data_IF_179262021463
#
_entry.id   IF_179262021463
#
_cell.length_a   1.000
_cell.length_b   1.000
_cell.length_c   1.000
_cell.angle_alpha   90.00
_cell.angle_beta   90.00
_cell.angle_gamma   90.00
#
_symmetry.space_group_name_H-M   'P 1'
#
loop_
_entity.id
_entity.type
_entity.pdbx_description
1 polymer ?
#
# COMPACT_ATOMS: atom_id res chain seq x y z
N UNK A 1 11.46 -14.84 5.25
CA UNK A 1 11.33 -13.85 5.91
C UNK A 1 10.30 -12.95 5.30
N UNK A 2 9.44 -12.36 6.67
CA UNK A 2 8.06 -12.10 6.10
C UNK A 2 8.29 -10.34 5.86
N UNK A 3 9.20 -9.56 6.01
CA UNK A 3 10.52 -8.12 5.91
C UNK A 3 11.65 -8.68 5.49
N UNK A 4 11.88 -8.58 3.69
CA UNK A 4 13.32 -8.27 3.68
C UNK A 4 14.12 -7.76 3.77
N UNK A 5 13.63 -6.64 4.78
CA UNK A 5 14.83 -5.26 5.24
C UNK A 5 15.23 -6.23 6.62
N UNK A 6 15.29 -7.33 7.13
CA UNK A 6 15.40 -8.59 7.93
C UNK A 6 16.85 -8.97 7.31
N UNK A 7 17.39 -9.97 8.50
CA UNK A 7 18.57 -10.56 7.99
C UNK A 7 18.05 -12.68 8.89
N UNK A 8 18.29 -13.33 8.44
CA UNK A 8 17.70 -14.50 9.00
C UNK A 8 18.65 -16.03 7.58
N UNK A 9 19.37 -16.80 8.57
CA UNK A 9 19.95 -17.52 7.79
C UNK A 9 20.96 -17.97 8.37
N UNK A 10 21.74 -18.65 7.85
CA UNK A 10 22.82 -20.30 8.74
C UNK A 10 23.63 -19.41 9.03
N UNK A 11 24.19 -19.74 10.20
CA UNK A 11 25.39 -19.66 10.87
C UNK A 11 26.49 -20.74 10.97
N UNK A 12 27.98 -20.68 10.77
CA UNK A 12 28.43 -22.26 10.69
C UNK A 12 30.22 -21.90 11.05
N UNK A 13 31.20 -22.28 11.32
CA UNK A 13 32.28 -22.36 11.91
C UNK A 13 32.25 -21.28 12.92
N UNK A 14 31.41 -21.77 13.85
CA UNK A 14 31.30 -20.61 15.08
C UNK A 14 32.06 -21.18 16.18
N UNK A 15 33.00 -20.32 17.17
CA UNK A 15 33.30 -21.01 17.93
C UNK A 15 32.47 -20.98 19.65
N UNK A 16 30.91 -20.94 19.36
CA UNK A 16 29.79 -20.85 20.14
C UNK A 16 29.96 -19.44 21.04
N UNK A 17 30.33 -18.38 20.68
CA UNK A 17 30.44 -16.87 21.35
C UNK A 17 29.99 -15.64 19.82
N UNK A 18 31.04 -15.56 19.72
CA UNK A 18 31.14 -14.27 18.72
C UNK A 18 31.98 -14.54 17.74
N UNK A 19 32.58 -15.46 17.43
CA UNK A 19 33.07 -15.26 15.97
C UNK A 19 32.37 -16.59 15.34
N UNK A 20 31.92 -16.68 14.06
CA UNK A 20 31.23 -16.89 13.12
C UNK A 20 30.88 -16.68 11.71
N UNK A 21 31.02 -17.44 10.74
CA UNK A 21 30.67 -17.06 9.36
C UNK A 21 28.88 -17.35 9.41
N UNK A 22 28.62 -16.05 8.76
CA UNK A 22 26.87 -15.94 8.47
C UNK A 22 26.57 -15.74 7.04
N UNK A 23 25.74 -17.04 6.61
CA UNK A 23 25.15 -16.70 5.06
C UNK A 23 23.70 -16.84 5.11
N UNK A 24 23.26 -15.11 4.78
CA UNK A 24 21.89 -15.19 4.83
C UNK A 24 20.90 -14.03 3.86
N UNK A 25 20.00 -13.70 3.40
CA UNK A 25 19.34 -12.97 3.01
C UNK A 25 19.01 -11.59 3.27
N UNK A 26 19.51 -10.39 2.75
CA UNK A 26 19.08 -8.99 3.73
C UNK A 26 18.86 -8.37 2.58
N UNK A 27 17.45 -7.42 3.09
CA UNK A 27 17.44 -6.20 1.54
C UNK A 27 17.02 -7.21 0.21
N UNK A 28 16.59 -8.30 0.24
CA UNK A 28 16.82 -8.73 -1.04
C UNK A 28 18.14 -8.92 -1.74
N UNK A 29 19.05 -9.21 -0.93
CA UNK A 29 20.18 -9.29 -1.51
C UNK A 29 20.41 -10.79 -0.81
N UNK A 30 21.52 -11.72 -0.95
CA UNK A 30 22.50 -12.62 -0.40
C UNK A 30 23.84 -11.58 0.33
N UNK A 31 24.00 -12.08 1.93
CA UNK A 31 25.04 -11.92 2.41
C UNK A 31 26.04 -12.63 2.87
N UNK A 32 27.20 -12.61 2.75
CA UNK A 32 27.98 -13.75 3.53
C UNK A 32 29.31 -12.41 4.22
N UNK A 33 29.31 -12.96 6.24
CA UNK A 33 29.26 -12.46 6.59
C UNK A 33 30.72 -12.81 7.72
N UNK A 34 31.73 -12.59 8.12
CA UNK A 34 32.84 -12.80 9.04
C UNK A 34 32.51 -12.19 9.94
N UNK A 35 32.06 -12.65 11.63
CA UNK A 35 31.57 -12.41 12.28
C UNK A 35 33.14 -12.42 13.29
N UNK A 36 33.49 -11.44 13.96
CA UNK A 36 34.82 -11.71 14.54
C UNK A 36 34.66 -11.50 15.87
N UNK A 37 34.26 -11.15 16.12
CA UNK A 37 33.55 -10.13 17.41
C UNK A 37 32.37 -9.53 17.87
N UNK A 38 31.51 -9.06 18.81
CA UNK A 38 30.19 -8.34 19.32
C UNK A 38 30.01 -7.24 18.71
N UNK A 39 30.97 -6.81 18.32
CA UNK A 39 31.04 -4.90 17.73
C UNK A 39 30.29 -4.88 16.44
N UNK A 40 30.38 -4.73 15.53
CA UNK A 40 29.98 -3.90 14.25
C UNK A 40 30.82 -3.54 13.72
N UNK A 41 31.75 -3.01 14.07
CA UNK A 41 33.43 -2.86 13.63
C UNK A 41 34.32 -4.10 13.34
N UNK A 42 34.15 -4.77 13.69
CA UNK A 42 34.68 -6.37 13.52
C UNK A 42 33.96 -7.44 13.10
N UNK A 43 32.53 -7.09 11.91
CA UNK A 43 32.23 -7.87 11.01
C UNK A 43 32.71 -7.06 9.77
N UNK A 44 32.97 -7.99 8.94
CA UNK A 44 33.62 -8.68 8.09
C UNK A 44 32.36 -8.96 6.79
N UNK A 45 31.95 -7.43 5.68
CA UNK A 45 31.00 -8.33 5.03
C UNK A 45 32.15 -8.34 3.46
N UNK A 46 32.14 -10.39 3.58
CA UNK A 46 32.78 -11.25 2.60
C UNK A 46 32.01 -11.04 1.21
N UNK A 47 30.91 -10.73 0.85
CA UNK A 47 30.26 -10.74 0.14
C UNK A 47 28.75 -10.05 -0.04
N UNK A 48 28.39 -9.73 -0.99
CA UNK A 48 27.02 -8.84 -0.94
C UNK A 48 26.24 -8.32 -1.96
N UNK A 49 25.75 -9.34 -2.32
CA UNK A 49 25.69 -9.46 -3.69
C UNK A 49 23.75 -9.84 -4.48
N UNK A 50 23.09 -8.85 -5.28
CA UNK A 50 21.97 -10.06 -5.74
C UNK A 50 22.22 -11.29 -6.52
N UNK A 51 20.99 -12.01 -6.49
CA UNK A 51 21.32 -13.02 -6.98
C UNK A 51 19.80 -13.67 -7.57
N UNK A 52 19.94 -14.11 -9.13
CA UNK A 52 18.67 -14.34 -9.54
C UNK A 52 18.51 -15.52 -9.45
N UNK A 53 18.97 -16.44 -8.48
CA UNK A 53 18.55 -17.88 -8.15
C UNK A 53 17.87 -17.33 -6.30
N UNK A 54 18.13 -16.36 -5.96
CA UNK A 54 17.33 -15.74 -4.79
C UNK A 54 15.96 -15.30 -4.83
N UNK A 55 15.16 -15.76 -4.79
CA UNK A 55 13.29 -14.98 -4.36
C UNK A 55 12.76 -14.71 -2.92
N UNK A 56 12.82 -13.03 -3.42
CA UNK A 56 12.57 -12.51 -1.95
C UNK A 56 11.05 -13.10 -1.91
N UNK A 57 10.75 -12.87 -0.35
CA UNK A 57 9.28 -13.38 0.01
C UNK A 57 8.50 -14.64 -0.35
N UNK A 58 10.22 -15.74 -0.72
CA UNK A 58 9.41 -17.21 -0.79
C UNK A 58 10.71 -17.81 -0.11
N UNK A 59 10.43 -19.27 -0.11
CA UNK A 59 11.34 -20.43 0.22
C UNK A 59 12.03 -20.22 -0.65
N UNK A 60 13.48 -20.68 0.13
CA UNK A 60 14.71 -20.73 -0.30
C UNK A 60 15.69 -21.54 0.12
N UNK A 61 16.33 -22.42 -0.78
CA UNK A 61 17.52 -23.47 -0.15
C UNK A 61 18.85 -23.22 0.23
N UNK A 62 19.06 -22.34 1.40
CA UNK A 62 20.17 -22.44 1.72
C UNK A 62 21.15 -23.54 2.09
N UNK A 63 21.99 -23.47 1.47
CA UNK A 63 23.38 -24.79 1.80
C UNK A 63 24.66 -24.13 1.73
N UNK A 64 25.48 -24.59 3.20
CA UNK A 64 26.72 -24.16 3.04
C UNK A 64 27.37 -25.47 3.25
N UNK A 65 28.35 -25.62 2.42
CA UNK A 65 29.52 -27.09 2.03
C UNK A 65 30.61 -25.97 2.26
N UNK A 66 31.22 -27.04 3.59
CA UNK A 66 32.55 -26.75 4.19
C UNK A 66 33.81 -27.89 3.93
N UNK A 67 34.74 -27.42 3.44
CA UNK A 67 36.11 -28.41 2.88
C UNK A 67 36.98 -27.47 3.49
N UNK A 68 38.26 -28.39 3.42
CA UNK A 68 39.29 -28.14 4.58
C UNK A 68 39.59 -26.69 4.41
N UNK A 69 39.89 -25.72 3.46
CA UNK A 69 40.59 -24.68 3.14
C UNK A 69 39.62 -23.42 2.35
N UNK A 70 38.16 -24.29 2.42
CA UNK A 70 37.45 -23.41 1.68
C UNK A 70 35.67 -23.91 2.20
N UNK A 71 34.89 -22.88 1.91
CA UNK A 71 33.33 -22.93 1.94
C UNK A 71 32.96 -22.33 0.58
N UNK A 72 31.75 -22.92 0.70
CA UNK A 72 31.23 -23.01 -1.25
C UNK A 72 29.82 -22.77 -0.29
N UNK A 73 28.81 -21.17 -0.82
CA UNK A 73 27.28 -21.07 -0.37
C UNK A 73 26.57 -20.61 -1.98
N UNK A 74 25.18 -22.20 -1.26
CA UNK A 74 24.25 -21.92 -2.43
C UNK A 74 23.52 -21.83 -2.08
N UNK A 75 22.51 -20.95 -3.09
CA UNK A 75 20.82 -20.79 -3.06
C UNK A 75 20.09 -21.49 -4.24
N UNK A 76 19.08 -22.41 -3.22
CA UNK A 76 18.52 -23.13 -4.56
C UNK A 76 18.95 -23.93 -5.56
N UNK A 77 19.78 -24.44 -4.82
CA UNK A 77 21.42 -24.89 -5.68
C UNK A 77 22.09 -24.81 -6.53
N UNK A 78 22.44 -23.09 -6.69
CA UNK A 78 23.62 -22.84 -7.31
C UNK A 78 23.80 -22.29 -6.73
N UNK A 79 25.30 -22.36 -6.97
CA UNK A 79 26.51 -21.33 -5.77
C UNK A 79 26.83 -19.83 -6.21
N UNK A 80 26.83 -19.19 -5.20
CA UNK A 80 26.69 -17.25 -5.08
C UNK A 80 27.50 -16.89 -4.47
N UNK A 81 27.94 -17.88 -3.40
CA UNK A 81 29.31 -16.80 -2.77
C UNK A 81 30.39 -18.60 -2.34
N UNK A 82 31.20 -18.01 -1.75
CA UNK A 82 32.73 -18.90 -1.50
C UNK A 82 34.01 -18.03 -0.92
N UNK A 83 34.12 -18.56 -0.11
CA UNK A 83 35.46 -17.84 0.92
C UNK A 83 36.37 -19.25 1.37
N UNK A 84 37.40 -18.78 1.65
CA UNK A 84 38.94 -19.12 2.31
C UNK A 84 38.70 -19.78 3.75
N UNK A 85 39.01 -20.49 4.13
CA UNK A 85 38.59 -21.03 5.68
C UNK A 85 40.82 -21.13 6.12
N UNK A 86 40.62 -20.97 7.17
CA UNK A 86 41.98 -20.79 7.66
C UNK A 86 41.44 -21.63 8.70
N UNK A 87 42.06 -22.76 8.76
CA UNK A 87 41.94 -24.13 9.93
C UNK A 87 41.92 -23.53 11.35
N UNK A 88 40.86 -23.18 11.81
CA UNK A 88 41.49 -23.37 13.53
C UNK A 88 40.59 -23.94 14.56
N UNK A 89 41.82 -24.23 15.54
CA UNK A 89 40.38 -25.40 17.00
C UNK A 89 39.71 -24.36 17.13
N UNK A 90 38.64 -25.16 17.55
CA UNK A 90 37.42 -24.78 18.26
C UNK A 90 36.20 -24.20 17.36
N UNK A 91 36.30 -23.97 16.44
CA UNK A 91 35.34 -23.31 15.72
C UNK A 91 34.61 -24.69 14.51
N UNK A 92 33.74 -25.34 15.09
CA UNK A 92 32.86 -26.36 14.59
C UNK A 92 31.31 -26.74 14.78
N UNK A 93 31.18 -25.39 15.47
CA UNK A 93 29.47 -25.28 15.38
C UNK A 93 28.51 -24.44 14.31
N UNK A 94 27.52 -25.14 14.01
CA UNK A 94 26.40 -24.49 13.58
C UNK A 94 25.21 -24.20 13.28
N UNK A 95 24.34 -23.27 12.63
CA UNK A 95 23.46 -23.09 13.31
C UNK A 95 22.51 -22.13 12.74
N UNK A 96 21.17 -21.56 12.97
CA UNK A 96 20.67 -20.72 12.87
C UNK A 96 20.88 -19.36 13.31
N UNK A 97 20.88 -18.24 12.98
CA UNK A 97 20.63 -17.15 13.23
C UNK A 97 19.19 -16.25 12.59
N UNK A 98 18.98 -15.40 13.49
CA UNK A 98 18.39 -14.15 12.87
C UNK A 98 18.68 -12.68 13.54
N UNK A 99 18.27 -11.82 12.76
CA UNK A 99 19.09 -10.70 13.19
C UNK A 99 17.98 -9.44 13.43
N UNK A 100 17.93 -8.61 14.44
CA UNK A 100 17.30 -7.84 15.42
C UNK A 100 15.88 -8.43 15.30
N UNK A 101 14.34 -7.61 15.02
CA UNK A 101 13.57 -7.73 15.19
C UNK A 101 12.84 -8.76 13.73
N UNK A 102 13.71 -9.43 13.11
CA UNK A 102 13.18 -10.27 11.72
C UNK A 102 12.37 -11.56 12.36
N UNK A 103 11.37 -11.47 11.51
CA UNK A 103 10.14 -12.73 11.54
C UNK A 103 10.75 -13.49 10.80
N UNK A 104 11.35 -14.74 10.87
CA UNK A 104 12.19 -15.60 9.72
C UNK A 104 11.26 -17.03 10.25
N UNK A 105 10.73 -17.64 9.33
CA UNK A 105 10.61 -18.99 9.36
C UNK A 105 11.64 -20.04 8.97
N UNK A 106 12.13 -20.85 9.26
CA UNK A 106 13.00 -22.56 9.07
C UNK A 106 12.49 -23.35 9.40
N UNK A 107 12.78 -24.21 8.03
CA UNK A 107 12.11 -25.64 7.87
C UNK A 107 13.64 -26.57 7.29
N UNK A 108 13.54 -27.81 8.04
CA UNK A 108 14.52 -28.92 6.79
C UNK A 108 15.94 -28.83 7.57
N UNK A 109 16.26 -28.13 8.92
CA UNK A 109 17.79 -27.81 8.71
C UNK A 109 18.69 -29.30 9.61
N UNK A 110 19.36 -28.82 8.53
CA UNK A 110 20.19 -30.29 8.76
C UNK A 110 21.44 -30.31 8.65
N UNK A 111 22.80 -30.85 9.09
CA UNK A 111 24.18 -31.01 8.99
C UNK A 111 24.13 -32.59 8.94
N UNK A 112 25.35 -32.56 8.29
CA UNK A 112 26.12 -33.86 8.21
C UNK A 112 26.97 -33.69 6.95
N UNK A 113 27.68 -34.86 6.65
CA UNK A 113 29.07 -35.44 6.00
C UNK A 113 28.12 -35.56 4.64
N UNK A 114 28.38 -35.42 3.50
CA UNK A 114 27.79 -35.51 2.04
C UNK A 114 26.12 -35.50 1.94
N UNK A 115 25.71 -34.43 2.52
CA UNK A 115 24.30 -34.01 2.12
C UNK A 115 24.01 -34.05 0.71
N UNK A 116 24.49 -34.62 -0.17
CA UNK A 116 24.51 -34.97 -1.44
C UNK A 116 22.68 -34.85 -1.41
N UNK A 117 22.17 -33.60 -2.44
CA UNK A 117 21.06 -33.73 -3.40
C UNK A 117 20.64 -35.73 -4.17
N UNK A 118 19.73 -36.13 -3.72
CA UNK A 118 19.73 -37.07 -4.27
C UNK A 118 18.68 -36.61 -5.79
N UNK A 119 18.73 -36.19 -6.93
CA UNK A 119 18.09 -36.41 -7.85
C UNK A 119 16.84 -37.49 -7.50
N UNK A 120 15.42 -37.08 -7.78
CA UNK A 120 14.47 -37.32 -7.74
C UNK A 120 14.39 -38.54 -8.84
N UNK A 121 14.26 -39.79 -7.93
CA UNK A 121 13.89 -40.97 -8.73
C UNK A 121 12.30 -40.77 -9.50
N UNK A 122 12.13 -41.90 -10.31
CA UNK A 122 11.15 -41.79 -11.65
C UNK A 122 9.54 -42.38 -10.46
N UNK A 123 9.88 -42.66 -9.08
CA UNK A 123 8.80 -42.83 -8.76
C UNK A 123 8.42 -41.44 -8.03
N UNK A 124 9.49 -40.81 -7.26
CA UNK A 124 9.16 -39.59 -6.09
C UNK A 124 8.39 -38.48 -7.38
N UNK A 125 8.78 -38.45 -8.85
CA UNK A 125 8.66 -37.54 -10.03
C UNK A 125 7.45 -38.22 -10.01
N UNK A 126 6.86 -39.26 -10.65
CA UNK A 126 5.36 -39.31 -10.76
C UNK A 126 4.30 -39.95 -9.07
N UNK A 127 4.51 -39.69 -8.29
CA UNK A 127 4.19 -39.42 -7.01
C UNK A 127 3.80 -38.11 -7.42
N UNK A 128 4.37 -36.96 -7.09
CA UNK A 128 4.51 -35.25 -7.37
C UNK A 128 3.56 -35.19 -8.67
N UNK A 129 3.57 -35.78 -9.93
CA UNK A 129 3.08 -35.65 -10.80
C UNK A 129 1.69 -35.76 -10.84
N UNK A 130 0.84 -37.31 -9.33
CA UNK A 130 -0.29 -37.38 -9.06
C UNK A 130 -1.20 -36.45 -8.29
N UNK A 131 -0.26 -35.46 -7.43
CA UNK A 131 -0.33 -34.69 -6.97
C UNK A 131 -0.89 -32.96 -7.59
N UNK A 132 -0.27 -33.05 -8.27
CA UNK A 132 -0.66 -31.41 -9.18
C UNK A 132 -1.66 -31.74 -10.33
N UNK A 133 -2.27 -33.03 -10.14
CA UNK A 133 -3.61 -33.27 -11.23
C UNK A 133 -4.80 -33.67 -10.37
N UNK A 134 -4.75 -33.63 -8.85
CA UNK A 134 -5.51 -33.95 -8.00
C UNK A 134 -6.72 -32.10 -8.49
N UNK A 135 -7.27 -32.24 -9.09
CA UNK A 135 -8.68 -31.06 -9.11
C UNK A 135 -9.68 -31.84 -8.07
N UNK A 136 -9.42 -30.51 -6.76
CA UNK A 136 -10.33 -30.35 -5.68
C UNK A 136 -10.73 -30.90 -4.76
N UNK A 137 -9.85 -32.31 -5.07
CA UNK A 137 -9.99 -33.61 -3.96
C UNK A 137 -8.64 -33.06 -3.32
N UNK A 138 -9.13 -33.70 -1.56
CA UNK A 138 -8.09 -33.48 -0.71
C UNK A 138 -6.89 -34.16 -1.27
N UNK A 139 -5.56 -33.41 -0.90
CA UNK A 139 -4.46 -34.74 -1.47
C UNK A 139 -4.12 -36.37 -0.13
N UNK A 140 -4.79 -37.23 -0.52
CA UNK A 140 -4.46 -38.79 0.10
C UNK A 140 -3.38 -38.99 -0.68
N UNK A 141 -2.32 -39.08 0.83
CA UNK A 141 -0.76 -40.31 0.29
C UNK A 141 -1.27 -41.59 0.48
N UNK A 142 -1.11 -42.83 -0.16
CA UNK A 142 -0.64 -44.06 -0.03
C UNK A 142 -0.18 -44.15 0.38
N UNK A 143 0.90 -45.37 1.47
CA UNK A 143 1.36 -45.72 2.21
C UNK A 143 2.77 -45.51 1.59
N UNK A 144 3.38 -46.08 0.23
CA UNK A 144 4.57 -46.09 -0.71
C UNK A 144 4.63 -45.10 -1.31
N UNK A 145 3.64 -44.09 -1.54
CA UNK A 145 4.51 -42.88 -1.81
C UNK A 145 5.06 -42.04 -0.73
N UNK A 146 4.63 -42.22 0.64
CA UNK A 146 4.96 -41.58 1.67
C UNK A 146 6.25 -41.52 1.63
N UNK A 147 6.94 -43.40 1.66
CA UNK A 147 7.91 -44.05 1.87
C UNK A 147 8.89 -43.27 0.28
N UNK A 148 8.72 -43.51 -0.47
CA UNK A 148 9.45 -43.17 -2.09
C UNK A 148 9.31 -41.60 -1.80
N UNK A 149 8.87 -40.57 -1.18
CA UNK A 149 8.93 -39.29 -0.97
C UNK A 149 9.72 -38.89 0.37
N UNK A 150 9.61 -39.58 1.21
CA UNK A 150 10.78 -39.91 2.59
C UNK A 150 12.43 -39.81 2.78
N UNK A 151 12.41 -40.41 1.13
CA UNK A 151 13.60 -40.73 0.91
C UNK A 151 14.86 -39.43 0.41
N UNK A 152 15.10 -38.39 0.93
CA UNK A 152 15.80 -37.03 0.65
C UNK A 152 14.69 -36.12 0.74
N UNK A 153 15.26 -34.76 0.63
CA UNK A 153 14.84 -33.51 0.58
C UNK A 153 14.14 -33.21 -0.77
N UNK A 154 14.72 -33.46 -1.57
CA UNK A 154 14.50 -32.95 -3.01
C UNK A 154 13.22 -32.57 -3.97
N UNK A 155 12.32 -34.12 -2.95
CA UNK A 155 11.56 -34.16 -2.93
C UNK A 155 10.15 -33.51 -2.17
N UNK A 156 10.65 -32.83 -1.10
CA UNK A 156 9.94 -31.84 -0.15
C UNK A 156 10.17 -30.12 -0.99
N UNK A 157 11.19 -30.03 -1.36
CA UNK A 157 11.72 -28.62 -1.81
C UNK A 157 10.86 -28.42 -3.20
N UNK A 158 10.70 -29.84 -4.22
CA UNK A 158 9.51 -29.85 -5.43
C UNK A 158 8.43 -29.59 -4.68
N UNK A 159 7.51 -30.27 -3.80
CA UNK A 159 6.57 -29.62 -3.37
C UNK A 159 6.58 -28.30 -2.96
N UNK A 160 7.08 -27.80 -2.28
CA UNK A 160 6.83 -26.60 -1.37
C UNK A 160 6.90 -25.64 -2.31
N UNK A 161 8.08 -25.51 -3.11
CA UNK A 161 8.35 -24.38 -4.82
C UNK A 161 6.92 -24.75 -5.43
N UNK A 162 6.31 -25.83 -5.85
CA UNK A 162 4.95 -26.07 -6.41
C UNK A 162 3.92 -25.40 -5.79
N UNK A 163 4.13 -25.63 -4.29
CA UNK A 163 2.76 -24.92 -3.31
C UNK A 163 3.26 -23.35 -3.59
N UNK A 164 3.89 -22.69 -3.53
CA UNK A 164 4.51 -21.28 -3.19
C UNK A 164 3.96 -20.79 -5.02
N UNK A 165 4.40 -21.65 -5.97
CA UNK A 165 3.69 -21.26 -7.54
C UNK A 165 1.90 -21.12 -7.72
N UNK A 166 1.89 -21.92 -7.00
CA UNK A 166 0.08 -22.04 -6.93
C UNK A 166 -0.44 -20.91 -6.18
N UNK A 167 0.01 -21.02 -5.13
CA UNK A 167 0.02 -19.56 -3.91
C UNK A 167 -0.45 -18.13 -4.86
N UNK A 168 1.24 -18.19 -5.37
CA UNK A 168 1.09 -16.73 -6.30
C UNK A 168 0.48 -16.73 -7.52
N UNK A 169 -0.14 -17.96 -7.88
CA UNK A 169 -0.85 -17.91 -9.43
C UNK A 169 -2.14 -17.85 -9.12
N UNK A 170 -2.62 -18.20 -7.67
CA UNK A 170 -4.33 -18.05 -7.02
C UNK A 170 -4.15 -16.36 -6.33
N UNK A 171 -3.15 -16.18 -6.37
CA UNK A 171 -3.11 -14.07 -5.54
C UNK A 171 -3.35 -13.62 -6.99
N UNK A 172 -2.64 -13.50 -8.13
CA UNK A 172 -2.73 -13.12 -8.91
C UNK A 172 -4.26 -13.27 -9.72
N UNK A 173 -5.05 -14.33 -9.72
CA UNK A 173 -5.86 -14.62 -9.92
C UNK A 173 -6.92 -13.87 -9.02
N UNK A 174 -7.23 -13.96 -7.84
CA UNK A 174 -7.80 -12.98 -6.97
C UNK A 174 -7.76 -11.57 -7.02
N UNK A 175 -6.62 -11.35 -7.62
CA UNK A 175 -6.13 -9.89 -7.82
C UNK A 175 -7.08 -9.26 -9.15
N UNK A 176 -7.38 -10.30 -10.00
CA UNK A 176 -7.82 -9.95 -11.86
C UNK A 176 -9.15 -10.32 -11.18
N UNK A 177 -9.45 -11.08 -10.37
CA UNK A 177 -11.02 -11.21 -10.10
C UNK A 177 -11.47 -9.56 -9.44
N UNK A 178 -10.65 -9.01 -8.34
CA UNK A 178 -10.75 -7.43 -7.91
C UNK A 178 -11.02 -6.41 -9.13
N UNK A 179 -9.95 -6.57 -9.51
CA UNK A 179 -9.82 -5.96 -10.93
C UNK A 179 -11.32 -5.70 -11.43
N UNK A 180 -11.31 -6.81 -12.03
CA UNK A 180 -12.73 -7.29 -13.22
C UNK A 180 -13.87 -6.16 -12.38
N UNK A 181 -14.48 -6.94 -11.11
CA UNK A 181 -15.24 -6.54 -10.23
C UNK A 181 -15.41 -4.52 -10.03
N UNK A 182 -14.03 -4.21 -9.58
CA UNK A 182 -14.12 -3.15 -9.56
C UNK A 182 -13.77 -1.70 -11.02
N UNK A 183 -14.08 -2.44 -12.18
CA UNK A 183 -14.03 -2.25 -13.66
C UNK A 183 -15.14 -1.05 -13.74
N UNK A 184 -16.88 -1.56 -13.20
CA UNK A 184 -18.17 -0.74 -13.35
C UNK A 184 -17.61 0.85 -12.43
N UNK A 185 -17.73 0.16 -11.45
CA UNK A 185 -17.56 1.75 -10.46
C UNK A 185 -15.87 2.67 -11.14
N UNK A 186 -14.98 2.13 -11.49
CA UNK A 186 -13.95 2.73 -12.42
C UNK A 186 -14.14 3.60 -14.07
N UNK A 187 -15.09 2.89 -14.35
CA UNK A 187 -15.90 3.74 -15.62
C UNK A 187 -16.67 4.85 -15.32
N UNK A 188 -17.60 4.58 -13.89
CA UNK A 188 -18.42 5.56 -13.52
C UNK A 188 -17.10 7.05 -12.90
N UNK A 189 -16.62 6.17 -12.11
CA UNK A 189 -15.11 7.35 -12.01
C UNK A 189 -15.02 8.34 -12.66
N UNK A 190 -14.67 7.31 -13.98
CA UNK A 190 -13.79 8.45 -15.29
C UNK A 190 -15.05 9.24 -16.09
N UNK A 191 -16.21 8.98 -16.06
CA UNK A 191 -17.18 9.63 -16.26
C UNK A 191 -17.84 10.58 -15.58
N UNK A 192 -17.55 10.75 -14.51
CA UNK A 192 -17.42 11.95 -13.27
C UNK A 192 -16.53 12.82 -13.18
N UNK A 193 -15.39 12.57 -13.69
CA UNK A 193 -13.95 13.34 -13.93
C UNK A 193 -14.10 14.00 -14.72
N UNK A 194 -14.61 13.82 -16.04
CA UNK A 194 -15.13 14.44 -17.23
C UNK A 194 -15.83 15.87 -16.92
N UNK A 195 -16.95 15.36 -15.84
CA UNK A 195 -17.81 16.90 -15.87
C UNK A 195 -17.89 17.27 -14.70
N UNK A 196 -16.62 17.00 -13.68
CA UNK A 196 -16.08 17.82 -12.32
C UNK A 196 -16.36 19.17 -12.61
N UNK A 197 -16.45 20.08 -13.83
CA UNK A 197 -16.85 21.93 -13.52
C UNK A 197 -17.90 22.21 -13.38
N UNK A 198 -19.21 21.06 -13.12
CA UNK A 198 -20.08 21.37 -12.76
C UNK A 198 -20.58 20.90 -11.54
N UNK A 199 -21.57 22.07 -10.71
CA UNK A 199 -21.24 22.23 -8.87
C UNK A 199 -21.88 21.30 -8.53
N UNK A 200 -22.46 20.19 -9.12
CA UNK A 200 -23.70 19.06 -8.83
C UNK A 200 -22.61 17.75 -8.84
N UNK A 201 -21.84 17.79 -9.31
CA UNK A 201 -20.96 16.64 -10.41
C UNK A 201 -20.31 15.88 -8.61
N UNK A 202 -19.31 16.78 -7.53
CA UNK A 202 -18.59 16.53 -6.36
C UNK A 202 -19.05 15.59 -5.87
N UNK A 203 -20.55 15.42 -5.56
CA UNK A 203 -21.11 14.27 -4.63
C UNK A 203 -21.09 12.56 -5.22
N UNK A 204 -21.44 12.87 -6.13
CA UNK A 204 -21.53 11.57 -6.79
C UNK A 204 -19.76 11.11 -7.50
N UNK A 205 -18.89 11.67 -7.70
CA UNK A 205 -17.87 11.80 -7.80
C UNK A 205 -17.42 11.24 -6.87
N UNK A 206 -17.50 11.61 -5.59
CA UNK A 206 -16.66 11.36 -3.75
C UNK A 206 -17.41 9.70 -3.93
N UNK A 207 -19.00 9.79 -4.23
CA UNK A 207 -19.46 8.46 -3.66
C UNK A 207 -18.88 7.72 -4.76
N UNK A 208 -18.53 7.67 -6.13
CA UNK A 208 -18.13 7.03 -6.71
C UNK A 208 -16.44 6.41 -6.21
N UNK A 209 -15.64 7.24 -5.43
CA UNK A 209 -14.61 6.80 -4.62
C UNK A 209 -14.58 5.64 -3.99
N UNK A 210 -16.17 5.29 -3.17
CA UNK A 210 -16.22 4.64 -2.31
C UNK A 210 -16.50 3.15 -2.71
N UNK A 211 -17.48 3.64 -3.98
CA UNK A 211 -17.79 1.89 -5.11
C UNK A 211 -16.19 1.20 -5.69
N UNK A 212 -15.37 2.23 -6.16
CA UNK A 212 -13.83 1.89 -6.66
C UNK A 212 -13.43 0.57 -5.59
N UNK A 213 -13.29 1.43 -3.85
CA UNK A 213 -12.90 -0.16 -3.35
C UNK A 213 -14.17 -1.72 -2.69
N UNK A 214 -15.31 -0.51 -2.47
CA UNK A 214 -16.21 -1.86 -2.82
C UNK A 214 -17.36 -1.91 -3.70
N UNK A 215 -17.67 -2.43 -4.30
CA UNK A 215 -18.16 -2.63 -5.95
C UNK A 215 -19.81 -2.77 -5.40
N UNK A 216 -20.14 -3.02 -3.72
CA UNK A 216 -21.61 -3.08 -3.32
C UNK A 216 -22.22 -1.68 -3.56
N UNK A 217 -21.32 -0.88 -3.36
CA UNK A 217 -22.20 0.78 -3.24
C UNK A 217 -23.11 0.75 -4.20
N UNK A 218 -23.83 1.35 -3.98
CA UNK A 218 -24.96 1.99 -4.73
C UNK A 218 -24.67 3.26 -4.78
N UNK A 219 -24.05 3.75 -5.60
CA UNK A 219 -24.03 5.13 -5.92
C UNK A 219 -25.10 6.00 -6.02
N UNK A 220 -26.06 5.51 -6.87
CA UNK A 220 -27.38 6.30 -7.02
C UNK A 220 -28.38 6.47 -6.07
N UNK A 221 -28.19 4.98 -4.72
CA UNK A 221 -29.04 5.26 -3.89
C UNK A 221 -28.76 6.26 -2.88
N UNK A 222 -26.66 6.50 -2.69
CA UNK A 222 -26.78 7.74 -1.69
C UNK A 222 -27.04 9.18 -2.32
N UNK A 223 -26.85 8.95 -3.89
CA UNK A 223 -27.68 11.04 -4.38
C UNK A 223 -28.61 10.87 -4.29
N UNK A 224 -29.48 10.14 -4.50
CA UNK A 224 -31.30 10.11 -3.82
C UNK A 224 -31.13 10.63 -2.43
N UNK A 225 -30.62 10.01 -1.60
CA UNK A 225 -30.58 10.05 -0.01
C UNK A 225 -30.40 11.72 0.12
N UNK A 226 -28.95 12.21 -0.24
CA UNK A 226 -28.92 13.30 -0.49
C UNK A 226 -29.50 14.56 -1.28
N UNK A 227 -29.92 14.13 -2.50
CA UNK A 227 -31.16 14.79 -2.66
C UNK A 227 -32.27 14.85 -1.85
N UNK A 228 -33.02 14.46 -1.42
CA UNK A 228 -33.49 14.43 -0.19
C UNK A 228 -33.91 15.32 0.96
N UNK A 229 -32.39 14.63 1.81
CA UNK A 229 -31.86 15.92 2.47
C UNK A 229 -31.86 17.56 2.19
N UNK A 230 -31.56 17.55 0.59
CA UNK A 230 -31.59 19.07 0.31
C UNK A 230 -32.97 19.56 0.25
N UNK A 231 -33.89 18.42 -0.44
CA UNK A 231 -35.41 19.04 -0.12
C UNK A 231 -36.05 19.16 0.88
N UNK A 232 -35.98 18.79 1.92
CA UNK A 232 -35.94 18.79 3.74
C UNK A 232 -35.03 19.76 3.87
N UNK A 233 -33.55 20.68 3.56
CA UNK A 233 -33.54 22.02 3.92
C UNK A 233 -34.26 22.90 3.26
N UNK A 234 -34.18 22.81 2.05
CA UNK A 234 -34.92 23.58 0.76
C UNK A 234 -36.44 24.01 2.07
N UNK A 235 -37.26 22.86 2.26
CA UNK A 235 -38.67 23.16 2.81
C UNK A 235 -38.08 24.22 3.98
N UNK A 236 -37.29 24.29 4.60
CA UNK A 236 -36.99 25.04 5.85
C UNK A 236 -36.70 26.37 5.73
N UNK A 237 -36.51 26.89 4.63
CA UNK A 237 -36.17 28.41 4.03
C UNK A 237 -37.28 29.59 4.20
N UNK A 238 -37.31 30.41 5.07
CA UNK A 238 -38.23 31.27 5.03
C UNK A 238 -38.37 32.02 4.14
N UNK A 239 -39.10 32.33 3.32
CA UNK A 239 -39.26 34.08 2.87
C UNK A 239 -38.35 34.93 2.88
N UNK A 240 -37.17 35.12 1.82
CA UNK A 240 -36.45 36.43 1.89
C UNK A 240 -35.10 36.29 3.04
N UNK A 241 -34.75 34.88 3.47
CA UNK A 241 -33.88 34.53 4.56
C UNK A 241 -32.66 34.73 3.31
N UNK A 242 -31.39 35.55 4.35
CA UNK A 242 -30.57 35.83 3.69
C UNK A 242 -29.21 34.44 4.20
N UNK A 243 -28.01 34.54 3.03
CA UNK A 243 -27.41 33.33 2.73
C UNK A 243 -26.69 32.70 4.22
N UNK A 244 -26.71 33.69 5.03
CA UNK A 244 -26.25 33.30 6.46
C UNK A 244 -27.27 32.26 7.20
N UNK A 245 -28.62 32.65 7.44
CA UNK A 245 -29.48 32.32 7.61
C UNK A 245 -29.96 30.77 6.89
N UNK A 246 -29.90 30.51 5.89
CA UNK A 246 -30.13 29.54 5.06
C UNK A 246 -29.00 28.54 5.51
N UNK A 247 -27.66 29.02 5.73
CA UNK A 247 -26.34 28.26 6.00
C UNK A 247 -26.63 27.84 7.43
N UNK A 248 -27.21 28.47 8.22
CA UNK A 248 -27.15 28.20 9.46
C UNK A 248 -28.64 27.01 9.74
N UNK A 249 -29.33 27.20 8.94
CA UNK A 249 -30.74 25.64 9.11
C UNK A 249 -29.80 24.84 8.62
N UNK A 250 -29.38 24.83 7.28
CA UNK A 250 -28.58 23.33 7.12
C UNK A 250 -27.29 23.31 7.27
N UNK A 251 -27.19 24.01 9.15
CA UNK A 251 -25.92 23.32 9.63
C UNK A 251 -26.33 22.87 10.68
N UNK A 252 -27.78 23.18 10.90
CA UNK A 252 -28.37 22.97 11.72
C UNK A 252 -28.62 21.79 11.69
N UNK A 253 -29.71 21.23 10.72
CA UNK A 253 -30.04 19.95 9.99
C UNK A 253 -29.05 19.17 10.15
N UNK A 254 -28.14 18.94 9.77
CA UNK A 254 -26.73 18.42 9.33
C UNK A 254 -26.13 17.85 11.03
N UNK A 255 -26.00 18.63 11.62
CA UNK A 255 -25.13 18.47 13.05
C UNK A 255 -25.94 18.25 14.25
N UNK A 256 -27.15 19.59 14.71
CA UNK A 256 -27.97 19.10 15.82
C UNK A 256 -29.08 18.29 15.64
N UNK A 257 -29.73 17.91 14.33
CA UNK A 257 -30.85 17.45 14.36
C UNK A 257 -30.40 15.71 13.58
N UNK A 258 -29.32 15.65 12.93
CA UNK A 258 -29.26 14.61 12.06
C UNK A 258 -28.03 13.81 12.55
N UNK A 259 -27.34 14.25 13.60
CA UNK A 259 -25.96 14.22 14.51
C UNK A 259 -24.79 13.87 13.73
N UNK A 260 -24.33 14.21 12.88
CA UNK A 260 -23.59 14.53 11.93
C UNK A 260 -22.42 14.96 12.86
N UNK A 261 -20.87 14.36 12.71
CA UNK A 261 -19.76 14.71 13.46
C UNK A 261 -18.07 14.40 13.31
N UNK A 262 -17.74 15.39 13.44
CA UNK A 262 -16.32 14.64 13.25
C UNK A 262 -15.65 13.89 14.33
N UNK A 263 -14.65 12.15 13.41
CA UNK A 263 -14.13 11.35 14.12
C UNK A 263 -13.08 11.80 14.47
N UNK A 264 -13.10 11.66 15.98
CA UNK A 264 -12.31 12.11 16.66
C UNK A 264 -11.19 10.93 17.50
N UNK A 265 -11.88 9.64 17.62
CA UNK A 265 -11.39 8.49 18.33
C UNK A 265 -10.65 7.64 17.65
N UNK A 266 -10.82 7.40 15.70
CA UNK A 266 -10.72 6.79 14.50
C UNK A 266 -10.21 7.53 13.36
N UNK A 267 -9.13 8.70 13.73
CA UNK A 267 -9.50 10.07 12.66
C UNK A 267 -9.03 9.60 11.15
N UNK A 268 -7.97 8.37 11.40
CA UNK A 268 -7.27 8.19 9.68
C UNK A 268 -8.08 6.74 9.48
N UNK A 269 -9.42 6.46 9.90
CA UNK A 269 -10.20 5.00 9.67
C UNK A 269 -10.98 5.42 8.30
N UNK A 270 -10.48 4.54 7.30
CA UNK A 270 -10.49 4.66 5.98
C UNK A 270 -12.36 5.39 5.79
N UNK A 271 -13.26 4.95 6.15
CA UNK A 271 -14.61 5.18 6.11
C UNK A 271 -14.96 6.60 6.75
N UNK A 272 -14.12 7.33 7.16
CA UNK A 272 -14.14 8.68 7.39
C UNK A 272 -13.64 9.79 6.41
N UNK A 273 -13.46 8.86 5.39
CA UNK A 273 -13.38 9.58 3.49
C UNK A 273 -13.98 9.47 3.28
N UNK A 274 -14.75 7.89 3.27
CA UNK A 274 -15.92 7.45 1.90
C UNK A 274 -17.36 7.12 2.37
N UNK A 275 -17.72 8.63 1.14
CA UNK A 275 -18.56 9.30 1.13
C UNK A 275 -19.74 8.71 1.52
N UNK A 276 -20.10 7.12 1.02
CA UNK A 276 -21.27 6.43 1.54
C UNK A 276 -21.29 5.71 3.39
N UNK A 277 -20.36 6.08 3.25
CA UNK A 277 -19.47 5.55 4.89
C UNK A 277 -20.13 6.62 6.15
N UNK A 278 -19.46 8.11 5.39
CA UNK A 278 -19.94 9.34 6.29
C UNK A 278 -21.71 9.26 6.47
N UNK A 279 -22.19 9.28 5.17
CA UNK A 279 -23.67 9.55 5.18
C UNK A 279 -24.26 8.58 6.70
N UNK A 280 -24.21 7.18 5.87
CA UNK A 280 -24.73 5.86 7.22
C UNK A 280 -23.64 6.18 8.63
N UNK A 281 -22.70 6.40 8.72
CA UNK A 281 -22.60 6.44 10.09
C UNK A 281 -22.34 7.68 10.69
N UNK A 282 -22.77 9.29 10.23
CA UNK A 282 -22.69 10.36 10.34
C UNK A 282 -21.01 10.97 10.84
N UNK A 283 -20.06 10.09 10.25
CA UNK A 283 -19.60 10.51 11.08
C UNK A 283 -18.19 10.47 9.80
N UNK A 284 -17.26 11.46 9.96
CA UNK A 284 -16.40 11.62 8.64
C UNK A 284 -15.29 12.51 9.37
N UNK A 285 -14.22 12.41 8.11
CA UNK A 285 -13.07 13.76 8.51
C UNK A 285 -13.43 15.00 7.76
N UNK A 286 -12.55 15.99 8.32
CA UNK A 286 -13.22 17.46 7.89
C UNK A 286 -13.05 17.86 6.44
N UNK A 287 -12.41 16.98 5.14
CA UNK A 287 -13.04 17.35 3.90
C UNK A 287 -14.03 16.67 3.36
N UNK A 288 -14.69 15.30 4.06
CA UNK A 288 -15.75 14.74 4.01
C UNK A 288 -16.97 15.07 4.66
N UNK A 289 -17.24 16.06 5.76
CA UNK A 289 -18.07 16.74 6.09
C UNK A 289 -18.19 17.79 5.33
N UNK A 290 -17.62 18.27 4.66
CA UNK A 290 -17.23 19.78 4.05
C UNK A 290 -17.56 19.25 2.49
N UNK A 291 -17.19 18.16 2.06
CA UNK A 291 -18.14 18.02 0.95
C UNK A 291 -19.55 17.97 0.96
N UNK A 292 -20.34 17.29 1.87
CA UNK A 292 -21.98 17.26 2.04
C UNK A 292 -22.02 18.83 2.44
N UNK A 293 -21.64 19.66 3.39
CA UNK A 293 -21.93 20.38 2.84
C UNK A 293 -22.14 21.31 1.90
N UNK A 294 -20.90 21.33 1.70
CA UNK A 294 -20.60 22.30 0.25
C UNK A 294 -22.14 21.51 -1.10
N UNK A 295 -22.12 20.23 -1.33
CA UNK A 295 -22.79 19.58 -2.02
C UNK A 295 -24.35 20.11 -1.59
N UNK A 296 -24.70 19.82 -0.66
CA UNK A 296 -26.06 20.59 0.18
C UNK A 296 -26.28 21.82 -0.33
N UNK A 297 -25.65 22.80 -0.03
CA UNK A 297 -25.44 24.18 0.16
C UNK A 297 -25.93 24.56 -1.36
N UNK A 298 -25.05 23.95 -2.34
CA UNK A 298 -24.92 23.98 -3.64
C UNK A 298 -26.82 23.50 -3.84
N UNK A 299 -27.33 22.73 -3.56
CA UNK A 299 -28.55 22.03 -4.04
C UNK A 299 -29.29 22.99 -3.71
N UNK A 300 -28.84 23.56 -2.54
CA UNK A 300 -30.19 24.26 -1.93
C UNK A 300 -29.93 26.19 -2.88
N UNK A 301 -29.12 26.28 -3.74
CA UNK A 301 -29.03 27.56 -4.35
C UNK A 301 -28.07 28.82 -3.75
N UNK A 302 -27.05 28.44 -2.67
CA UNK A 302 -25.93 28.61 -2.30
C UNK A 302 -24.60 28.78 -2.64
N UNK A 303 -24.13 29.97 -2.99
CA UNK A 303 -22.70 29.70 -3.44
C UNK A 303 -21.74 29.20 -2.54
N UNK A 304 -20.51 28.59 -2.50
CA UNK A 304 -19.91 28.05 -1.45
C UNK A 304 -18.51 27.45 -1.99
N UNK A 305 -17.60 28.04 -1.22
CA UNK A 305 -16.10 27.74 -2.20
C UNK A 305 -15.52 26.30 -0.63
N UNK A 306 -15.02 25.52 -0.97
CA UNK A 306 -14.03 24.67 0.00
C UNK A 306 -12.92 25.35 0.07
N UNK A 307 -12.29 25.39 1.21
CA UNK A 307 -11.06 26.13 1.75
C UNK A 307 -10.11 24.98 2.33
N UNK A 308 -8.53 24.94 1.70
CA UNK A 308 -7.55 24.03 2.29
C UNK A 308 -7.05 24.94 3.11
N UNK A 309 -6.71 23.79 4.11
CA UNK A 309 -6.18 24.65 5.49
C UNK A 309 -5.13 22.68 5.90
N UNK A 310 -3.38 23.44 6.57
CA UNK A 310 -2.85 22.04 6.74
C UNK A 310 -3.62 21.76 7.65
N UNK A 311 -3.37 20.40 7.77
CA UNK A 311 -4.15 19.13 8.56
C UNK A 311 -5.66 19.43 8.85
N UNK A 312 -6.25 20.40 7.58
CA UNK A 312 -7.57 20.65 8.08
C UNK A 312 -8.94 21.01 6.91
N UNK A 313 -9.94 20.96 6.59
CA UNK A 313 -10.79 21.68 5.36
C UNK A 313 -11.84 22.63 5.85
N UNK A 314 -12.53 23.58 5.53
CA UNK A 314 -13.11 24.55 5.58
C UNK A 314 -14.10 24.58 4.61
N UNK A 315 -15.20 25.90 4.85
CA UNK A 315 -16.08 25.77 3.93
C UNK A 315 -16.71 27.23 3.98
N UNK A 316 -16.72 28.18 3.34
CA UNK A 316 -17.26 29.64 3.27
C UNK A 316 -18.05 30.03 2.32
N UNK A 317 -19.01 30.50 2.35
CA UNK A 317 -19.87 31.56 1.63
C UNK A 317 -19.16 32.39 0.76
N UNK A 318 -19.75 32.25 -0.78
CA UNK A 318 -19.36 32.76 -1.48
C UNK A 318 -20.23 34.07 -2.15
N UNK A 319 -19.77 35.25 -1.77
CA UNK A 319 -20.13 36.83 -1.58
C UNK A 319 -19.50 37.26 -2.75
N UNK A 320 -20.30 38.36 -3.31
CA UNK A 320 -19.38 39.34 -4.62
C UNK A 320 -18.17 40.11 -4.19
N UNK A 321 -18.18 39.97 -2.88
CA UNK A 321 -16.72 40.48 -2.19
C UNK A 321 -16.27 39.38 -2.22
N UNK A 322 -15.00 38.81 -2.71
CA UNK A 322 -14.53 37.18 -2.51
C UNK A 322 -13.16 37.29 -1.17
N UNK A 323 -12.99 37.92 -0.53
CA UNK A 323 -12.20 38.67 1.00
C UNK A 323 -12.84 37.95 2.31
N UNK A 324 -14.07 38.57 2.17
CA UNK A 324 -14.98 38.74 3.47
C UNK A 324 -15.53 37.78 3.65
N UNK A 325 -15.79 37.14 4.84
CA UNK A 325 -16.76 36.44 5.69
C UNK A 325 -15.98 35.31 6.39
N UNK A 326 -17.42 35.07 7.49
CA UNK A 326 -16.37 33.78 8.34
C UNK A 326 -16.67 32.37 7.96
N UNK A 327 -15.95 31.43 8.01
CA UNK A 327 -15.58 30.27 7.57
C UNK A 327 -16.24 29.50 8.60
N UNK A 328 -16.81 28.14 8.30
CA UNK A 328 -17.51 27.47 8.59
C UNK A 328 -16.27 25.81 9.05
N UNK A 329 -16.54 25.31 10.02
CA UNK A 329 -15.78 24.38 10.21
C UNK A 329 -16.87 22.84 10.24
N UNK A 330 -17.14 21.91 9.17
CA UNK A 330 -17.67 20.74 9.24
C UNK A 330 -17.59 20.23 10.38
N UNK A 331 -16.28 19.79 10.61
CA UNK A 331 -15.61 18.89 11.71
C UNK A 331 -15.73 19.48 13.02
N UNK A 332 -15.86 20.77 13.30
CA UNK A 332 -16.35 21.22 14.49
C UNK A 332 -17.97 21.44 14.68
N UNK A 333 -19.10 20.10 14.04
CA UNK A 333 -20.16 20.43 14.17
C UNK A 333 -20.67 22.04 12.93
N UNK A 334 -20.53 22.43 12.37
CA UNK A 334 -20.81 23.52 11.79
C UNK A 334 -20.16 25.04 12.55
N UNK A 335 -19.63 24.57 14.05
CA UNK A 335 -18.90 26.27 14.02
C UNK A 335 -18.73 27.40 13.03
N UNK A 336 -18.91 28.12 13.04
CA UNK A 336 -18.39 29.36 12.45
C UNK A 336 -17.23 30.08 13.16
N UNK A 337 -16.19 30.39 11.88
CA UNK A 337 -14.82 30.95 12.74
C UNK A 337 -14.99 32.40 12.14
N UNK A 338 -14.31 32.98 13.36
CA UNK A 338 -13.45 34.08 12.34
C UNK A 338 -12.34 34.08 12.19
N UNK A 339 -11.82 35.34 11.44
CA UNK A 339 -10.05 35.31 11.22
C UNK A 339 -9.46 35.39 12.71
N UNK A 340 -9.65 35.96 13.36
CA UNK A 340 -8.87 35.25 14.59
C UNK A 340 -8.70 34.07 14.92
N UNK A 341 -9.99 33.20 15.25
CA UNK A 341 -9.89 31.92 15.41
C UNK A 341 -8.89 30.74 14.26
N UNK A 342 -9.00 31.80 13.08
CA UNK A 342 -8.35 31.06 11.90
C UNK A 342 -7.34 30.48 11.87
N UNK A 343 -6.82 32.69 12.22
CA UNK A 343 -5.43 32.43 12.26
C UNK A 343 -4.54 32.04 13.35
N UNK A 344 -5.43 31.63 14.57
CA UNK A 344 -5.06 30.91 15.88
C UNK A 344 -4.67 29.31 15.47
N UNK A 345 -5.70 29.01 14.42
CA UNK A 345 -5.84 27.35 14.58
C UNK A 345 -4.41 27.49 13.18
N UNK A 346 -4.26 27.72 12.52
CA UNK A 346 -3.30 28.23 11.67
C UNK A 346 -1.88 28.09 11.92
N UNK A 347 -1.40 29.04 12.96
CA UNK A 347 -0.33 28.86 14.26
C UNK A 347 0.17 27.66 14.82
N UNK A 348 -0.98 27.32 15.15
CA UNK A 348 -1.29 26.33 16.50
C UNK A 348 -0.56 25.00 15.34
N UNK A 349 -1.02 24.80 14.26
CA UNK A 349 -1.12 23.37 13.31
C UNK A 349 0.40 23.36 12.30
N UNK A 350 1.11 24.75 12.24
CA UNK A 350 1.75 24.68 11.43
C UNK A 350 3.18 25.80 11.74
N UNK A 351 3.24 26.12 13.12
CA UNK A 351 3.99 26.97 13.74
C UNK A 351 3.89 28.63 12.68
N UNK A 352 3.58 28.59 11.79
CA UNK A 352 3.50 30.13 11.03
C UNK A 352 2.68 31.00 11.24
N UNK A 353 2.68 32.13 10.68
CA UNK A 353 1.47 33.16 10.72
C UNK A 353 1.01 33.11 9.43
N UNK A 354 0.03 33.84 8.97
CA UNK A 354 -0.80 33.69 7.26
C UNK A 354 -1.70 34.50 7.56
N UNK A 355 -1.79 35.09 6.37
CA UNK A 355 -2.45 36.29 5.80
C UNK A 355 -3.95 35.12 5.55
N UNK A 356 -4.92 35.44 5.49
CA UNK A 356 -6.53 34.50 5.54
C UNK A 356 -6.62 34.63 3.18
N UNK A 357 -6.28 35.81 2.96
CA UNK A 357 -6.00 35.84 1.17
C UNK A 357 -4.80 34.71 0.68
N UNK A 358 -4.33 34.13 1.85
CA UNK A 358 -3.38 32.79 1.42
C UNK A 358 -4.03 31.52 1.26
N UNK A 359 -5.05 31.54 2.19
CA UNK A 359 -5.79 30.04 1.88
C UNK A 359 -6.39 30.04 0.50
N UNK A 360 -6.12 28.65 -0.38
CA UNK A 360 -6.44 28.38 -1.43
C UNK A 360 -8.09 28.32 -1.42
N UNK A 361 -8.65 28.51 -2.63
CA UNK A 361 -10.44 28.11 -2.27
C UNK A 361 -10.03 26.62 -3.95
N UNK A 362 -10.71 25.44 -3.05
CA UNK A 362 -10.49 24.21 -3.90
C UNK A 362 -11.30 24.08 -4.81
N UNK A 363 -10.77 23.76 -6.11
CA UNK A 363 -12.20 23.51 -7.32
C UNK A 363 -12.55 21.80 -6.42
N UNK A 364 -13.40 20.76 -7.32
CA UNK A 364 -14.45 19.98 -7.23
C UNK A 364 -12.65 18.87 -7.60
N UNK A 365 -12.32 19.45 -8.45
CA UNK A 365 -11.01 18.18 -8.98
C UNK A 365 -10.29 18.44 -7.72
N UNK A 366 -9.72 19.32 -7.11
CA UNK A 366 -8.51 19.28 -6.59
C UNK A 366 -8.99 18.87 -4.67
N UNK A 367 -10.52 19.55 -4.05
CA UNK A 367 -11.19 18.19 -3.06
C UNK A 367 -10.82 16.50 -3.39
N UNK A 368 -11.10 16.47 -4.49
CA UNK A 368 -11.13 14.96 -4.88
C UNK A 368 -9.81 14.56 -5.04
N UNK A 369 -8.77 15.12 -5.43
CA UNK A 369 -7.75 14.78 -4.94
C UNK A 369 -6.92 14.50 -3.58
N UNK A 370 -7.40 15.65 -2.79
CA UNK A 370 -7.25 15.57 -1.35
C UNK A 370 -8.03 14.32 -1.14
N UNK A 371 -9.19 14.13 -1.40
CA UNK A 371 -10.23 13.37 -0.62
C UNK A 371 -9.11 11.35 -1.24
N UNK A 372 -8.60 11.87 -2.23
CA UNK A 372 -8.05 10.19 -2.74
C UNK A 372 -6.38 10.35 -1.98
N UNK A 373 -6.03 11.48 -1.80
CA UNK A 373 -4.47 11.26 -1.23
C UNK A 373 -4.77 10.57 0.49
N UNK A 374 -5.87 11.22 1.21
CA UNK A 374 -5.75 10.33 2.17
C UNK A 374 -6.36 9.15 2.51
N UNK A 375 -7.24 8.57 0.99
CA UNK A 375 -7.84 7.04 0.96
C UNK A 375 -6.52 6.10 0.84
N UNK A 376 -5.11 6.59 -0.36
CA UNK A 376 -4.68 6.11 -1.06
C UNK A 376 -2.97 5.84 0.36
N UNK A 377 -3.02 6.91 1.73
CA UNK A 377 -2.43 6.90 2.51
C UNK A 377 -2.88 5.96 3.65
N UNK A 378 -4.37 6.00 3.91
CA UNK A 378 -4.77 5.22 5.14
C UNK A 378 -4.61 3.64 4.42
N UNK A 379 -5.25 3.09 3.17
CA UNK A 379 -4.02 1.76 2.41
C UNK A 379 -3.36 1.79 2.72
N UNK A 380 -2.33 2.49 2.62
CA UNK A 380 -0.56 2.43 2.66
C UNK A 380 -0.56 1.95 4.50
N UNK A 381 -1.20 2.83 5.23
CA UNK A 381 -0.86 2.51 6.45
C UNK A 381 -1.11 1.14 7.04
N UNK A 382 -2.71 0.58 6.30
CA UNK A 382 -2.86 -0.81 6.44
C UNK A 382 -1.97 -1.87 5.30
N UNK A 383 -1.25 -1.46 4.91
CA UNK A 383 -0.14 -2.48 3.96
C UNK A 383 -1.17 -2.77 3.04
N UNK A 384 -2.40 -2.23 2.87
CA UNK A 384 -3.41 -2.56 1.82
C UNK A 384 -2.68 -2.36 0.26
N UNK A 385 -1.54 -3.22 -0.26
CA UNK A 385 -1.16 -2.25 -1.46
C UNK A 385 -2.05 -2.34 -2.74
N UNK A 386 -2.73 -3.35 -2.86
CA UNK A 386 -4.60 -3.87 -3.78
C UNK A 386 -5.17 -2.53 -3.77
N UNK A 387 -5.85 -2.08 -2.74
CA UNK A 387 -6.56 -0.62 -2.39
C UNK A 387 -5.59 0.87 -2.96
N UNK A 388 -4.58 0.85 -2.22
CA UNK A 388 -3.74 1.82 -3.15
C UNK A 388 -3.39 1.41 -4.15
N UNK A 389 -3.57 0.77 -5.02
CA UNK A 389 -3.38 0.84 -6.52
C UNK A 389 -4.35 1.00 -7.08
N UNK A 390 -5.43 0.85 -6.57
CA UNK A 390 -6.87 1.17 -7.04
C UNK A 390 -7.17 2.93 -6.98
N UNK A 391 -6.95 3.28 -5.83
CA UNK A 391 -7.00 4.53 -5.81
C UNK A 391 -5.72 5.34 -6.18
N UNK A 392 -4.75 5.15 -6.83
CA UNK A 392 -3.36 5.53 -7.29
C UNK A 392 -3.98 5.79 -8.98
N UNK A 393 -4.62 4.64 -9.44
CA UNK A 393 -5.34 4.34 -10.94
C UNK A 393 -6.55 5.15 -10.87
N UNK A 394 -7.56 5.43 -9.51
CA UNK A 394 -8.42 6.73 -9.72
C UNK A 394 -7.57 8.17 -9.67
N UNK A 395 -6.59 8.00 -9.16
CA UNK A 395 -5.71 9.64 -9.10
C UNK A 395 -5.23 10.07 -10.37
N UNK A 396 -4.44 9.05 -11.06
CA UNK A 396 -4.04 9.20 -12.68
C UNK A 396 -5.45 9.58 -13.47
N UNK A 397 -6.28 8.52 -13.39
CA UNK A 397 -7.37 9.52 -14.05
C UNK A 397 -8.05 11.05 -13.97
N UNK A 398 -7.88 10.91 -12.77
CA UNK A 398 -8.94 12.36 -12.10
C UNK A 398 -7.25 13.49 -12.69
N UNK A 399 -5.52 13.33 -12.44
CA UNK A 399 -5.09 14.15 -12.52
C UNK A 399 -3.51 13.24 -13.33
N UNK A 400 -3.69 13.02 -14.90
CA UNK A 400 -3.02 12.47 -15.61
C UNK A 400 -1.51 12.79 -16.11
N UNK A 401 -1.14 14.08 -15.40
CA UNK A 401 0.14 14.95 -15.04
C UNK A 401 0.53 15.11 -14.48
N UNK A 402 0.15 14.17 -13.55
CA UNK A 402 0.80 13.99 -11.94
C UNK A 402 2.09 13.49 -11.84
N UNK A 403 3.29 13.84 -12.32
CA UNK A 403 4.63 12.59 -12.20
C UNK A 403 4.49 12.21 -10.47
N UNK A 404 4.52 12.89 -9.85
CA UNK A 404 4.15 12.23 -8.33
C UNK A 404 3.80 10.98 -8.06
N UNK A 405 2.40 11.17 -8.63
CA UNK A 405 1.11 9.97 -8.12
C UNK A 405 1.42 8.88 -8.93
N UNK A 406 2.09 9.03 -10.69
CA UNK A 406 2.63 7.93 -11.83
C UNK A 406 3.85 7.76 -11.22
N UNK A 407 4.58 7.93 -10.17
CA UNK A 407 5.88 7.38 -9.46
C UNK A 407 5.50 6.56 -8.87
N UNK A 408 4.49 7.29 -8.01
CA UNK A 408 4.04 6.05 -6.56
C UNK A 408 3.53 4.99 -7.47
N UNK A 409 2.94 5.24 -8.28
CA UNK A 409 1.96 3.86 -9.09
C UNK A 409 3.07 2.83 -9.32
N UNK A 410 3.63 3.67 -9.97
CA UNK A 410 4.98 2.31 -10.64
C UNK A 410 6.18 1.82 -9.60
N UNK A 411 6.49 2.43 -8.36
CA UNK A 411 6.73 1.75 -7.65
C UNK A 411 6.11 0.72 -6.97
N UNK A 412 4.70 0.91 -6.66
CA UNK A 412 3.93 0.36 -6.07
C UNK A 412 3.62 -0.98 -6.76
N UNK A 413 3.35 -0.79 -8.40
CA UNK A 413 2.78 -1.57 -9.22
C UNK A 413 4.32 -2.96 -9.68
N UNK A 414 5.50 -2.52 -9.37
CA UNK A 414 6.86 -2.91 -9.50
C UNK A 414 6.95 -3.96 -7.77
N UNK A 415 6.59 -3.31 -6.82
CA UNK A 415 6.94 -4.57 -5.82
C UNK A 415 5.39 -5.31 -5.23
N UNK A 416 4.48 -5.49 -6.12
CA UNK A 416 3.27 -6.28 -6.91
C UNK A 416 3.35 -7.11 -7.67
N UNK A 417 4.48 -6.86 -8.47
CA UNK A 417 4.64 -8.02 -9.53
C UNK A 417 4.43 -7.78 -10.79
N UNK A 418 3.49 -6.66 -10.68
CA UNK A 418 3.12 -5.80 -12.04
C UNK A 418 4.43 -5.13 -12.46
N UNK A 419 4.72 -5.89 -13.30
CA UNK A 419 5.97 -5.13 -13.83
C UNK A 419 6.01 -4.70 -15.34
N UNK A 420 5.46 -4.93 -16.66
CA UNK A 420 4.89 -4.58 -17.32
C UNK A 420 4.35 -2.98 -16.87
N UNK A 421 3.11 -2.83 -16.74
CA UNK A 421 2.75 -1.84 -16.15
C UNK A 421 3.50 -0.85 -15.50
N UNK A 422 4.56 -1.27 -14.10
CA UNK A 422 5.00 -0.40 -13.79
C UNK A 422 6.22 0.12 -14.48
N UNK A 423 6.80 -0.43 -15.57
CA UNK A 423 7.84 -0.17 -16.27
C UNK A 423 6.95 0.84 -17.59
N UNK A 424 5.80 0.84 -17.88
CA UNK A 424 4.83 2.02 -18.66
C UNK A 424 4.84 3.03 -18.21
N UNK A 425 4.33 3.55 -16.73
CA UNK A 425 4.14 4.27 -15.43
C UNK A 425 5.67 5.29 -15.71
N UNK A 426 6.71 4.30 -15.57
CA UNK A 426 7.94 5.25 -14.87
C UNK A 426 8.63 5.24 -16.25
N UNK A 427 8.60 4.97 -17.74
CA UNK A 427 8.84 5.29 -18.65
C UNK A 427 8.12 6.40 -19.03
N UNK A 428 7.01 6.81 -18.78
CA UNK A 428 5.99 7.95 -19.05
C UNK A 428 6.56 9.22 -17.98
N UNK A 429 7.41 8.59 -16.69
CA UNK A 429 7.64 9.65 -15.61
C UNK A 429 9.24 10.06 -16.43
N UNK A 430 10.02 9.28 -16.46
CA UNK A 430 11.19 9.55 -17.71
C UNK A 430 11.02 10.53 -18.73
N UNK A 431 9.90 10.39 -19.43
CA UNK A 431 9.74 10.83 -20.46
C UNK A 431 9.09 12.78 -20.50
N UNK A 432 8.85 12.61 -19.09
CA UNK A 432 8.61 14.18 -18.80
C UNK A 432 9.65 15.16 -18.27
N UNK A 433 10.71 14.49 -17.89
CA UNK A 433 12.24 14.74 -17.39
C UNK A 433 11.86 15.58 -16.39
N UNK A 434 11.28 15.32 -15.18
CA UNK A 434 11.03 16.16 -14.01
C UNK A 434 12.10 16.84 -12.95
N UNK A 435 12.33 18.20 -13.43
CA UNK A 435 13.34 18.84 -12.59
C UNK A 435 13.45 18.45 -11.07
N UNK A 436 12.37 17.99 -10.50
CA UNK A 436 12.87 17.56 -8.83
C UNK A 436 13.03 16.34 -8.73
N UNK A 437 13.35 15.36 -9.78
CA UNK A 437 13.99 13.83 -9.95
C UNK A 437 15.12 14.09 -10.44
N UNK A 438 15.78 13.00 -9.78
CA UNK A 438 17.55 12.83 -10.37
C UNK A 438 16.91 11.17 -11.59
N UNK A 439 17.44 11.90 -12.33
CA UNK A 439 17.13 10.80 -13.89
C UNK A 439 17.79 9.56 -13.82
N UNK A 440 18.80 9.36 -12.61
CA UNK A 440 19.78 8.43 -12.42
C UNK A 440 18.90 7.71 -11.75
N UNK A 441 18.23 8.23 -10.59
CA UNK A 441 17.23 7.32 -9.75
C UNK A 441 16.46 6.21 -10.47
N UNK A 442 15.53 7.13 -11.63
CA UNK A 442 14.65 6.54 -12.87
C UNK A 442 15.17 5.61 -13.23
N UNK A 443 16.38 5.64 -13.56
CA UNK A 443 17.01 4.86 -14.57
C UNK A 443 17.21 3.60 -13.60
N UNK A 444 18.03 3.62 -12.72
CA UNK A 444 18.10 2.59 -11.74
C UNK A 444 16.68 1.60 -11.30
N UNK A 445 16.04 2.85 -10.74
CA UNK A 445 14.92 1.89 -10.47
C UNK A 445 13.70 1.07 -11.55
N UNK A 446 14.56 1.98 -12.66
CA UNK A 446 13.53 1.07 -14.11
C UNK A 446 14.40 -0.50 -14.63
N UNK A 447 15.93 -0.25 -14.24
CA UNK A 447 16.65 -1.67 -14.51
C UNK A 447 16.49 -2.36 -13.55
N UNK A 448 16.15 -2.12 -12.14
CA UNK A 448 15.24 -3.25 -10.75
C UNK A 448 14.36 -3.60 -11.27
N UNK A 449 13.73 -2.96 -12.00
CA UNK A 449 12.17 -4.17 -12.01
C UNK A 449 12.26 -4.49 -13.46
N UNK A 450 13.07 -4.03 -14.23
CA UNK A 450 13.89 -4.90 -15.44
C UNK A 450 14.29 -6.51 -14.98
N UNK A 451 15.13 -6.52 -13.89
CA UNK A 451 15.44 -7.33 -13.75
C UNK A 451 14.82 -8.32 -12.78
N UNK A 452 13.89 -8.15 -12.10
CA UNK A 452 12.79 -8.57 -11.68
C UNK A 452 12.01 -9.26 -12.29
N UNK A 453 11.53 -8.53 -13.74
CA UNK A 453 10.30 -9.13 -14.48
C UNK A 453 11.16 -10.35 -15.92
N UNK A 454 12.50 -10.18 -15.29
CA UNK A 454 13.06 -11.22 -16.78
C UNK A 454 13.45 -12.84 -15.76
N UNK A 455 13.41 -12.44 -14.35
CA UNK A 455 13.79 -13.75 -13.98
C UNK A 455 12.88 -14.55 -13.28
#
# INVERSE_FOLDING_TARGET
LDDERGAAGLVFQSDGQERHFGFYPSGGRLRLTDFQGPSIYSWQILSDAASPHYRPGQWNHLRVHVERERFLCYVNGQEVASGALTPSEGRQQVGLAKFRDTVAQFQGFQVGKDLAEKPLDSRQLEAIERWRRVDGEPIRMEGDDWNALAEGTAAVDVILSTAASLEERAKQMRQAAAAIESLPAFRRWEMMVRRLDQPESLMEAALALGAIDDPAVEVDRYVRQVEKMAEEILARFPEGSSEKQKMDLLLKYLFEENGFHGSRQEYYHTANNQMHRVIEDREGMPIALSVLVIDLARRCGMGVDGVGMPGHFLVRLTSDNRLEGPWIDPFESGEWIDEEQLQKRFVETTGQGFLPEDLPTFSNRQILQRMLRNLIGSAERKGDSQTALRYLDAMVALSSDDVATRLQRAVLRGQNGRYPEALEDLQWVIDQQPESIDIHELLRLRQSIQERAGG
#
